data_IF_894455510409
#
_entry.id   IF_894455510409
#
_cell.length_a   1.000
_cell.length_b   1.000
_cell.length_c   1.000
_cell.angle_alpha   90.00
_cell.angle_beta   90.00
_cell.angle_gamma   90.00
#
_symmetry.space_group_name_H-M   'P 1'
#
loop_
_entity.id
_entity.type
_entity.pdbx_description
1 polymer ?
#
# COMPACT_ATOMS: atom_id res chain seq x y z
N UNK A 1 -26.42 1.63 19.34
CA UNK A 1 -25.81 1.08 18.80
C UNK A 1 -24.39 2.14 17.87
N UNK A 2 -22.88 1.50 18.69
CA UNK A 2 -22.29 2.19 17.77
C UNK A 2 -20.97 0.91 16.77
N UNK A 3 -20.93 1.69 15.77
CA UNK A 3 -20.17 0.60 15.19
C UNK A 3 -18.87 1.10 14.94
N UNK A 4 -17.65 0.34 14.97
CA UNK A 4 -16.35 0.68 14.69
C UNK A 4 -16.07 0.16 12.76
N UNK A 5 -15.79 1.72 12.46
CA UNK A 5 -14.96 1.34 10.65
C UNK A 5 -13.74 1.51 11.21
N UNK A 6 -12.52 0.34 10.63
CA UNK A 6 -11.18 0.56 10.29
C UNK A 6 -11.00 0.72 8.59
N UNK A 7 -9.96 1.47 8.37
CA UNK A 7 -9.51 1.81 7.77
C UNK A 7 -8.00 1.38 7.34
N UNK A 8 -7.15 0.75 6.39
CA UNK A 8 -5.85 0.57 6.17
C UNK A 8 -5.58 0.73 4.80
N UNK A 9 -4.24 1.37 4.94
CA UNK A 9 -3.29 1.32 3.59
C UNK A 9 -2.60 0.05 3.33
N UNK A 10 -2.52 0.00 2.32
CA UNK A 10 -1.15 -1.14 2.09
C UNK A 10 0.14 -0.85 1.96
N UNK A 11 1.25 -1.60 2.08
CA UNK A 11 2.29 -1.23 2.93
C UNK A 11 3.19 -0.17 1.79
N UNK A 12 4.65 -0.10 1.80
CA UNK A 12 5.48 0.59 0.47
C UNK A 12 5.19 -0.69 -1.11
N UNK A 13 5.22 -0.03 -1.93
CA UNK A 13 5.09 -0.59 -3.13
C UNK A 13 6.45 -0.65 -3.96
N UNK A 14 7.28 -1.38 -4.63
CA UNK A 14 8.02 -1.18 -5.51
C UNK A 14 8.27 -0.03 -6.15
N UNK A 15 7.49 0.81 -6.67
CA UNK A 15 7.33 1.94 -7.31
C UNK A 15 7.58 3.09 -6.16
N UNK A 16 6.60 2.97 -4.86
CA UNK A 16 7.02 3.77 -4.38
C UNK A 16 8.12 4.25 -3.68
N UNK A 17 9.32 3.13 -2.96
CA UNK A 17 10.20 2.80 -2.94
C UNK A 17 11.37 3.86 -4.22
N UNK A 18 11.16 4.04 -5.18
CA UNK A 18 11.62 4.47 -6.71
C UNK A 18 10.79 5.57 -6.98
N UNK A 19 10.42 6.17 -5.85
CA UNK A 19 9.44 7.54 -6.63
C UNK A 19 8.69 7.37 -7.32
N UNK A 20 7.86 6.41 -8.52
CA UNK A 20 7.44 6.73 -9.24
C UNK A 20 5.96 6.65 -9.38
N UNK A 21 5.34 7.05 -10.54
CA UNK A 21 3.17 7.02 -10.55
C UNK A 21 3.16 5.41 -10.80
N UNK A 22 2.28 5.14 -10.19
CA UNK A 22 2.12 3.62 -10.00
C UNK A 22 0.46 3.93 -11.13
N UNK A 23 -0.57 4.85 -10.23
CA UNK A 23 -1.75 4.49 -11.00
C UNK A 23 -2.78 3.18 -10.81
N UNK A 24 -2.56 2.61 -12.22
CA UNK A 24 -3.79 1.27 -12.38
C UNK A 24 -2.54 0.03 -12.66
N UNK A 25 -1.52 0.40 -12.27
CA UNK A 25 -0.36 -0.76 -12.98
C UNK A 25 -0.19 -1.76 -11.55
N UNK A 26 0.05 -3.15 -11.57
CA UNK A 26 -0.38 -3.56 -10.49
C UNK A 26 1.29 -4.47 -10.27
N UNK A 27 1.55 -3.40 -8.74
CA UNK A 27 2.93 -3.23 -8.22
C UNK A 27 3.28 -3.78 -7.13
N UNK A 28 4.09 -5.09 -7.09
CA UNK A 28 4.55 -5.72 -5.70
C UNK A 28 4.44 -4.96 -4.46
N UNK A 29 4.40 -5.53 -3.44
CA UNK A 29 5.10 -4.98 -1.94
C UNK A 29 6.43 -4.87 -1.97
N UNK A 30 7.14 -4.17 -1.33
CA UNK A 30 8.34 -4.16 -0.88
C UNK A 30 8.59 -5.31 0.06
N UNK A 31 9.52 -5.91 0.84
CA UNK A 31 9.72 -6.70 2.10
C UNK A 31 9.35 -5.71 3.40
N UNK A 32 9.90 -4.63 3.22
CA UNK A 32 8.99 -3.53 4.25
C UNK A 32 7.71 -3.07 4.31
N UNK A 33 7.33 -3.54 2.92
CA UNK A 33 5.43 -3.43 2.66
C UNK A 33 4.48 -4.40 3.42
N UNK A 34 5.36 -5.49 3.36
CA UNK A 34 5.07 -6.61 3.88
C UNK A 34 5.38 -6.97 5.62
N UNK A 35 5.62 -6.43 5.76
CA UNK A 35 6.11 -6.33 7.57
C UNK A 35 5.39 -5.82 8.11
#
# INVERSE_FOLDING_TARGET
>A
MTYKLVLLRHGQSAWNKTNQFTGWVDVPLTEQGVE
#
